data_IF_937166473026
#
_entry.id   IF_937166473026
#
_cell.length_a   1.000
_cell.length_b   1.000
_cell.length_c   1.000
_cell.angle_alpha   90.00
_cell.angle_beta   90.00
_cell.angle_gamma   90.00
#
_symmetry.space_group_name_H-M   'P 1'
#
loop_
_entity.id
_entity.type
_entity.pdbx_description
1 polymer ?
#
# COMPACT_ATOMS: atom_id res chain seq x y z
N UNK A 1 9.04 -39.68 -47.75
CA UNK A 1 8.58 -38.25 -46.92
C UNK A 1 9.14 -37.18 -47.79
N UNK A 2 8.76 -36.18 -48.90
CA UNK A 2 9.08 -35.53 -49.45
C UNK A 2 9.56 -34.26 -48.72
N UNK A 3 10.65 -33.69 -48.05
CA UNK A 3 11.09 -32.58 -47.47
C UNK A 3 10.72 -31.28 -48.39
N UNK A 4 10.60 -30.22 -48.01
CA UNK A 4 9.80 -28.85 -48.23
C UNK A 4 10.57 -28.62 -49.63
N UNK A 5 9.99 -28.22 -50.83
CA UNK A 5 11.05 -27.73 -52.16
C UNK A 5 11.10 -26.51 -51.86
N UNK A 6 12.46 -26.35 -53.14
CA UNK A 6 13.28 -24.62 -52.81
C UNK A 6 12.18 -23.58 -52.60
N UNK A 7 11.19 -23.75 -53.37
CA UNK A 7 10.05 -22.41 -53.41
C UNK A 7 9.42 -21.93 -51.98
N UNK A 8 8.98 -23.27 -51.57
CA UNK A 8 8.47 -23.41 -50.37
C UNK A 8 9.48 -23.01 -49.31
N UNK A 9 10.51 -23.50 -48.97
CA UNK A 9 11.69 -23.18 -48.03
C UNK A 9 12.15 -21.60 -48.32
N UNK A 10 11.98 -20.70 -49.62
CA UNK A 10 12.11 -19.80 -50.10
C UNK A 10 10.81 -18.66 -49.38
N UNK A 11 9.60 -19.00 -49.37
CA UNK A 11 8.39 -18.48 -49.04
C UNK A 11 8.47 -18.60 -47.26
N UNK A 12 8.88 -19.85 -46.64
CA UNK A 12 8.81 -19.82 -45.54
C UNK A 12 9.73 -18.99 -44.57
N UNK A 13 11.00 -18.53 -45.18
CA UNK A 13 12.56 -17.81 -45.27
C UNK A 13 11.19 -16.15 -45.19
N UNK A 14 10.74 -15.88 -46.17
CA UNK A 14 10.20 -14.45 -46.34
C UNK A 14 8.45 -14.27 -45.01
N UNK A 15 8.38 -15.40 -45.26
CA UNK A 15 7.31 -15.51 -43.63
C UNK A 15 8.29 -15.40 -42.30
N UNK A 16 9.00 -15.94 -41.95
CA UNK A 16 9.81 -15.69 -40.88
C UNK A 16 10.45 -14.52 -40.67
N UNK A 17 11.04 -14.03 -41.68
CA UNK A 17 11.55 -12.41 -41.77
C UNK A 17 9.98 -10.88 -41.62
N UNK A 18 8.84 -11.58 -42.21
CA UNK A 18 7.89 -10.55 -42.00
C UNK A 18 7.86 -10.46 -40.75
N UNK A 19 7.36 -11.81 -40.38
CA UNK A 19 7.03 -12.29 -38.97
C UNK A 19 7.86 -11.90 -37.31
N UNK A 20 9.68 -11.95 -37.82
CA UNK A 20 9.97 -11.36 -36.98
C UNK A 20 10.25 -9.82 -36.65
N UNK A 21 9.96 -9.17 -37.81
CA UNK A 21 9.34 -7.83 -37.88
C UNK A 21 8.39 -7.05 -37.09
N UNK A 22 7.28 -8.15 -37.80
CA UNK A 22 5.70 -7.51 -36.51
C UNK A 22 6.34 -7.88 -35.41
N UNK A 23 6.60 -8.67 -34.65
CA UNK A 23 6.54 -9.39 -33.19
C UNK A 23 7.50 -8.28 -32.94
N UNK A 24 8.58 -7.40 -33.80
CA UNK A 24 9.77 -6.53 -32.83
C UNK A 24 8.75 -5.02 -32.93
N UNK A 25 7.60 -4.78 -33.84
CA UNK A 25 6.85 -3.90 -33.86
C UNK A 25 5.69 -4.01 -33.46
N UNK A 26 5.14 -4.96 -32.68
CA UNK A 26 4.22 -4.81 -31.42
C UNK A 26 4.69 -4.83 -30.22
N UNK A 27 6.32 -5.29 -30.31
CA UNK A 27 7.03 -4.58 -28.36
C UNK A 27 6.91 -3.02 -28.30
N UNK A 28 6.29 -2.64 -27.96
CA UNK A 28 5.19 -0.97 -28.09
C UNK A 28 6.22 -0.55 -27.19
N UNK A 29 7.44 0.68 -27.38
CA UNK A 29 7.91 1.80 -26.60
C UNK A 29 6.79 1.95 -25.62
N UNK A 30 7.51 1.91 -24.71
CA UNK A 30 6.82 2.35 -23.14
C UNK A 30 5.81 3.52 -23.17
N UNK A 31 5.79 4.27 -24.78
CA UNK A 31 4.53 5.20 -24.56
C UNK A 31 3.34 4.58 -24.10
N UNK A 32 3.17 4.49 -23.01
CA UNK A 32 1.52 5.02 -22.58
C UNK A 32 0.78 6.07 -23.19
N UNK A 33 -0.29 6.19 -23.76
CA UNK A 33 -1.31 7.06 -23.96
C UNK A 33 -1.65 7.55 -22.77
N UNK A 34 -0.52 8.44 -22.48
CA UNK A 34 -0.56 9.42 -21.28
C UNK A 34 -1.50 10.30 -21.73
N UNK A 35 -3.17 9.84 -20.53
CA UNK A 35 -4.44 10.33 -20.74
C UNK A 35 -3.76 12.11 -20.20
N UNK A 36 -4.43 12.73 -20.71
CA UNK A 36 -3.93 14.17 -20.20
C UNK A 36 -3.92 14.21 -18.93
N UNK A 37 -3.45 14.68 -17.68
CA UNK A 37 -3.70 14.51 -16.35
C UNK A 37 -4.47 14.80 -16.19
N UNK A 38 -5.15 14.57 -15.42
CA UNK A 38 -6.76 14.75 -14.81
C UNK A 38 -6.56 16.55 -14.32
N UNK A 39 -7.70 17.13 -14.65
CA UNK A 39 -7.49 18.60 -14.36
C UNK A 39 -7.74 18.87 -12.97
N UNK A 40 -6.66 18.89 -12.24
CA UNK A 40 -7.56 18.91 -10.42
C UNK A 40 -7.21 20.52 -10.38
N UNK A 41 -8.34 21.09 -9.65
CA UNK A 41 -8.86 22.42 -8.90
C UNK A 41 -7.56 22.78 -8.89
N UNK A 42 -7.16 24.34 -9.09
CA UNK A 42 -5.78 24.84 -8.66
C UNK A 42 -5.59 25.06 -6.87
N UNK A 43 -6.72 25.26 -6.50
CA UNK A 43 -6.56 24.93 -4.93
C UNK A 43 -6.13 23.35 -4.43
N UNK A 44 -6.47 22.56 -4.89
CA UNK A 44 -5.72 21.18 -4.84
C UNK A 44 -4.78 20.72 -5.58
N UNK A 45 -4.11 21.41 -6.41
CA UNK A 45 -3.05 21.54 -6.86
C UNK A 45 -1.75 22.24 -5.51
N UNK A 46 -2.51 23.51 -5.02
CA UNK A 46 -2.11 24.07 -3.84
C UNK A 46 -1.40 23.10 -2.90
N UNK A 47 -2.38 22.73 -2.60
CA UNK A 47 -2.38 21.96 -1.01
C UNK A 47 -1.89 20.14 -1.73
N UNK A 48 -1.84 19.46 -2.40
CA UNK A 48 -1.40 19.05 -2.96
C UNK A 48 0.84 19.09 -2.71
N UNK A 49 0.99 20.70 -3.30
CA UNK A 49 2.61 21.07 -3.23
C UNK A 49 2.42 20.98 -1.76
N UNK A 50 2.19 22.07 -1.23
CA UNK A 50 1.98 22.00 0.19
C UNK A 50 2.23 21.46 1.18
N UNK A 51 1.51 20.22 1.09
CA UNK A 51 1.85 18.99 1.81
C UNK A 51 3.14 18.19 1.31
N UNK A 52 3.35 18.11 0.41
CA UNK A 52 4.59 17.37 -0.23
C UNK A 52 6.21 17.78 0.24
N UNK A 53 6.58 18.57 0.87
CA UNK A 53 7.53 18.81 1.92
C UNK A 53 6.91 18.06 3.15
N UNK A 54 6.50 17.43 3.33
CA UNK A 54 6.29 16.75 4.95
C UNK A 54 7.09 17.45 6.07
N UNK A 55 6.79 18.64 6.11
CA UNK A 55 7.17 19.02 7.38
C UNK A 55 6.98 18.87 8.72
N UNK A 56 7.25 18.51 10.17
CA UNK A 56 6.25 18.16 10.91
C UNK A 56 5.38 18.99 11.44
N UNK A 57 5.31 20.27 11.38
CA UNK A 57 4.17 21.09 11.64
C UNK A 57 3.36 21.02 11.30
N UNK A 58 3.24 20.67 9.76
CA UNK A 58 1.68 20.35 8.79
C UNK A 58 1.40 19.24 9.51
N UNK A 59 1.89 18.45 9.61
CA UNK A 59 1.58 17.21 10.09
C UNK A 59 1.16 17.40 11.40
N UNK A 60 0.46 18.25 11.97
CA UNK A 60 0.06 18.70 13.87
C UNK A 60 -0.61 17.65 14.72
N UNK A 61 -0.17 16.91 14.99
CA UNK A 61 -0.63 16.11 16.15
C UNK A 61 -0.79 16.77 17.16
N UNK A 62 -1.63 17.69 17.41
CA UNK A 62 -2.29 18.81 18.50
C UNK A 62 -1.78 17.80 19.58
N UNK A 63 -0.95 18.17 20.58
CA UNK A 63 -0.69 17.94 21.79
C UNK A 63 -2.26 18.26 22.45
N UNK A 64 -3.04 17.67 22.93
CA UNK A 64 -4.91 18.04 23.10
C UNK A 64 -5.12 18.17 22.11
N UNK A 65 -5.07 17.47 21.04
CA UNK A 65 -6.40 17.19 19.42
C UNK A 65 -7.87 16.47 20.00
N UNK A 66 -7.13 15.30 21.10
CA UNK A 66 -8.62 15.09 21.85
C UNK A 66 -8.20 15.25 22.74
N UNK A 67 -9.14 15.59 24.05
CA UNK A 67 -9.17 15.62 25.47
C UNK A 67 -10.10 14.92 25.58
N UNK A 68 -9.82 14.15 26.43
CA UNK A 68 -10.99 13.13 27.21
C UNK A 68 -11.51 13.47 28.79
N UNK A 69 -12.67 13.85 28.82
CA UNK A 69 -13.17 14.17 29.96
C UNK A 69 -12.64 13.44 31.24
N UNK A 70 -12.48 14.02 32.44
CA UNK A 70 -11.64 13.33 33.52
C UNK A 70 -13.07 12.41 34.08
N UNK A 71 -13.09 10.95 34.29
CA UNK A 71 -14.14 10.15 34.39
C UNK A 71 -14.42 10.83 35.63
N UNK A 72 -15.65 10.79 35.98
CA UNK A 72 -16.27 10.53 37.36
C UNK A 72 -15.85 9.33 38.30
N UNK A 73 -15.20 9.24 39.29
CA UNK A 73 -14.93 7.91 39.82
C UNK A 73 -16.20 7.93 40.85
N UNK A 74 -16.52 6.95 40.32
CA UNK A 74 -17.87 6.18 41.68
C UNK A 74 -17.42 5.44 42.31
N UNK A 75 -17.69 5.40 43.56
CA UNK A 75 -16.95 4.61 45.02
C UNK A 75 -17.25 4.01 44.91
N UNK A 76 -18.37 2.64 44.01
CA UNK A 76 -18.01 1.14 44.00
C UNK A 76 -16.59 0.68 43.10
N UNK A 77 -16.59 1.51 42.61
CA UNK A 77 -15.28 0.78 41.09
C UNK A 77 -14.16 0.42 41.79
N UNK A 78 -13.30 0.93 42.67
CA UNK A 78 -12.20 0.60 43.84
C UNK A 78 -12.19 -0.29 44.06
N UNK A 79 -13.22 -1.40 44.51
CA UNK A 79 -13.03 -2.44 45.06
C UNK A 79 -13.43 -3.58 44.11
N UNK A 80 -13.68 -3.33 42.91
CA UNK A 80 -14.07 -4.44 41.69
C UNK A 80 -12.56 -4.92 41.38
N UNK A 81 -11.62 -3.55 41.14
CA UNK A 81 -10.27 -3.98 41.21
C UNK A 81 -8.87 -4.54 41.92
N UNK A 82 -9.46 -4.13 43.23
CA UNK A 82 -8.82 -5.15 44.20
C UNK A 82 -9.25 -6.61 44.38
N UNK A 83 -11.05 -6.78 44.02
CA UNK A 83 -10.60 -8.50 43.68
C UNK A 83 -10.79 -9.23 42.75
N UNK A 84 -9.97 -8.23 41.42
CA UNK A 84 -9.87 -8.90 40.02
C UNK A 84 -7.78 -8.94 40.27
N UNK A 85 -7.59 -8.29 41.25
CA UNK A 85 -6.04 -8.29 41.81
C UNK A 85 -5.56 -9.73 42.27
N UNK A 86 -6.53 -9.56 43.45
CA UNK A 86 -6.38 -11.00 44.55
C UNK A 86 -6.66 -11.83 43.71
N UNK A 87 -7.38 -12.22 42.74
CA UNK A 87 -7.79 -13.17 41.76
C UNK A 87 -7.03 -13.71 41.12
N UNK A 88 -5.92 -12.49 40.15
CA UNK A 88 -5.51 -12.91 39.43
C UNK A 88 -4.01 -13.43 40.36
N UNK A 89 -3.40 -13.28 41.42
CA UNK A 89 -2.79 -13.80 42.46
C UNK A 89 -3.05 -15.18 42.74
N UNK A 90 -4.59 -15.19 43.39
CA UNK A 90 -5.01 -16.89 43.52
C UNK A 90 -4.69 -18.01 42.14
N UNK A 91 -4.56 -17.00 41.05
CA UNK A 91 -5.32 -18.24 39.63
C UNK A 91 -3.78 -18.59 39.18
N UNK A 92 -2.13 -17.73 39.69
CA UNK A 92 -0.90 -17.89 38.60
C UNK A 92 0.05 -17.65 39.87
N UNK A 93 0.13 -18.43 41.14
CA UNK A 93 1.23 -18.85 41.72
C UNK A 93 1.86 -19.01 40.89
N UNK A 94 2.99 -17.62 41.56
CA UNK A 94 3.96 -17.62 40.90
C UNK A 94 5.22 -18.52 41.18
N UNK A 95 5.93 -19.00 39.93
CA UNK A 95 6.92 -20.51 40.54
C UNK A 95 8.24 -19.54 41.10
N UNK A 96 8.15 -20.00 42.74
CA UNK A 96 9.39 -19.93 43.55
C UNK A 96 10.38 -20.74 42.94
N UNK A 97 11.10 -20.76 42.32
CA UNK A 97 12.39 -21.44 41.72
C UNK A 97 13.45 -21.39 43.24
N UNK A 98 13.46 -23.10 43.59
CA UNK A 98 14.51 -23.13 44.46
C UNK A 98 15.46 -24.08 44.41
#
# INVERSE_FOLDING_TARGET
MSGYTSDEKLRLQQLRELRRRWLKDQELSPREPVLPPRRVWPMEQFWNKFLQDGASWKNVTKPYAIVERKPRIFPVSLKTSLVFLLFIIFLFPFPTDH
#
